data_IF_925666130404
#
_entry.id   IF_925666130404
#
_cell.length_a   1.000
_cell.length_b   1.000
_cell.length_c   1.000
_cell.angle_alpha   90.00
_cell.angle_beta   90.00
_cell.angle_gamma   90.00
#
_symmetry.space_group_name_H-M   'P 1'
#
loop_
_entity.id
_entity.type
_entity.pdbx_description
1 polymer ?
#
# COMPACT_ATOMS: atom_id res chain seq x y z
N UNK A 1 1.97 8.68 -4.28
CA UNK A 1 1.66 7.74 -5.39
C UNK A 1 0.49 7.95 -6.22
N UNK A 2 -0.28 7.57 -7.63
CA UNK A 2 -1.11 7.41 -7.62
C UNK A 2 -2.23 6.13 -7.83
N UNK A 3 -2.68 6.14 -6.54
CA UNK A 3 -2.92 4.64 -6.66
C UNK A 3 -4.63 3.97 -7.29
N UNK A 4 -5.04 5.12 -8.06
CA UNK A 4 -6.01 4.79 -9.09
C UNK A 4 -5.24 3.93 -10.23
N UNK A 5 -3.93 4.21 -10.61
CA UNK A 5 -3.41 3.78 -11.91
C UNK A 5 -1.94 2.55 -11.39
N UNK A 6 -2.22 1.81 -10.21
CA UNK A 6 -1.44 0.64 -9.50
C UNK A 6 -2.18 -0.33 -10.35
N UNK A 7 -0.96 -1.06 -11.31
CA UNK A 7 -1.17 -2.56 -11.71
C UNK A 7 -0.44 -3.30 -10.66
N UNK A 8 -1.38 -3.82 -9.99
CA UNK A 8 -0.76 -4.31 -8.95
C UNK A 8 -1.95 -5.99 -8.76
N UNK A 9 -1.79 -7.22 -8.37
CA UNK A 9 -2.79 -8.27 -8.42
C UNK A 9 -3.80 -7.35 -6.89
N UNK A 10 -4.92 -7.23 -7.14
CA UNK A 10 -6.34 -7.47 -6.13
C UNK A 10 -6.30 -8.91 -4.87
N UNK A 11 -5.84 -10.02 -5.57
CA UNK A 11 -6.15 -11.14 -5.36
C UNK A 11 -4.85 -11.91 -5.25
N UNK A 12 -4.58 -13.36 -4.09
CA UNK A 12 -3.34 -13.54 -3.83
C UNK A 12 -2.63 -13.90 -5.43
N UNK A 13 -2.11 -14.00 -6.00
CA UNK A 13 -1.18 -15.17 -6.58
C UNK A 13 0.05 -15.82 -6.14
N UNK A 14 0.30 -16.52 -7.00
CA UNK A 14 1.74 -17.66 -6.65
C UNK A 14 2.73 -16.59 -7.73
N UNK A 15 3.99 -16.92 -6.69
CA UNK A 15 5.26 -16.23 -7.82
C UNK A 15 6.34 -16.77 -8.20
N UNK A 16 7.17 -16.87 -8.75
CA UNK A 16 8.52 -17.75 -8.99
C UNK A 16 9.70 -17.14 -8.63
N UNK A 17 9.49 -18.16 -7.33
CA UNK A 17 11.13 -17.68 -6.26
C UNK A 17 12.29 -17.11 -6.93
N UNK A 18 12.76 -17.80 -8.30
CA UNK A 18 13.94 -17.55 -8.75
C UNK A 18 14.01 -15.83 -9.52
N UNK A 19 12.79 -15.45 -10.08
CA UNK A 19 12.72 -14.15 -10.02
C UNK A 19 13.02 -13.23 -9.16
N UNK A 20 12.15 -13.54 -7.79
CA UNK A 20 12.31 -12.55 -6.54
C UNK A 20 13.69 -12.66 -6.22
N UNK A 21 14.72 -13.85 -5.95
CA UNK A 21 15.55 -13.73 -5.28
C UNK A 21 16.99 -13.44 -5.78
N UNK A 22 16.35 -13.26 -7.76
CA UNK A 22 17.37 -12.78 -8.54
C UNK A 22 18.41 -11.44 -8.62
N UNK A 23 17.93 -10.53 -7.94
CA UNK A 23 18.29 -9.23 -7.60
C UNK A 23 19.29 -9.58 -6.18
N UNK A 24 19.00 -10.31 -5.29
CA UNK A 24 19.93 -10.31 -4.20
C UNK A 24 20.14 -11.33 -3.62
N UNK A 25 19.83 -12.24 -4.55
CA UNK A 25 20.78 -13.51 -4.45
C UNK A 25 20.42 -14.56 -2.91
N UNK A 26 19.00 -14.40 -1.97
CA UNK A 26 18.53 -14.13 -1.43
C UNK A 26 17.10 -14.07 -0.84
N UNK A 27 16.28 -15.25 -1.26
CA UNK A 27 14.95 -14.91 -1.39
C UNK A 27 14.53 -14.41 0.41
N UNK A 28 15.16 -14.44 1.48
CA UNK A 28 14.69 -13.44 3.06
C UNK A 28 15.05 -12.08 2.69
N UNK A 29 15.99 -11.93 2.00
CA UNK A 29 16.26 -10.19 2.00
C UNK A 29 15.20 -9.48 1.23
N UNK A 30 15.16 -10.72 -0.21
CA UNK A 30 14.09 -10.38 -1.13
C UNK A 30 12.59 -9.60 -0.39
N UNK A 31 12.16 -10.74 0.67
CA UNK A 31 11.13 -10.86 1.55
C UNK A 31 11.23 -9.36 2.43
N UNK A 32 12.27 -9.30 3.06
CA UNK A 32 12.97 -8.02 3.80
C UNK A 32 12.33 -6.73 3.23
N UNK A 33 13.23 -6.76 2.36
CA UNK A 33 13.26 -5.58 1.39
C UNK A 33 11.80 -5.06 0.72
N UNK A 34 10.59 -6.30 0.06
CA UNK A 34 9.52 -5.88 0.09
C UNK A 34 8.37 -5.66 1.20
N UNK A 35 9.04 -6.38 2.16
CA UNK A 35 7.78 -5.83 3.80
C UNK A 35 8.67 -4.67 3.99
N UNK A 36 9.72 -4.19 3.85
CA UNK A 36 9.68 -2.77 4.68
C UNK A 36 9.19 -1.45 3.39
N UNK A 37 8.79 -2.01 2.33
CA UNK A 37 8.47 -1.27 1.03
C UNK A 37 6.89 -0.96 1.20
N UNK A 38 6.19 -2.21 1.65
CA UNK A 38 4.90 -2.13 1.84
C UNK A 38 4.58 -1.51 3.42
N UNK A 39 4.72 -1.35 4.12
CA UNK A 39 5.07 -0.63 5.33
C UNK A 39 4.83 0.81 4.83
N UNK A 40 6.02 1.13 3.86
CA UNK A 40 5.91 2.52 3.16
C UNK A 40 4.50 2.88 2.26
N UNK A 41 4.35 1.79 1.53
CA UNK A 41 2.95 1.83 1.04
C UNK A 41 2.04 2.28 1.81
N UNK A 42 1.64 1.60 2.95
CA UNK A 42 0.19 0.94 3.61
C UNK A 42 0.48 2.60 4.82
N UNK A 43 1.38 2.92 5.13
CA UNK A 43 1.45 4.56 5.55
C UNK A 43 0.70 5.75 5.15
N UNK A 44 1.62 5.40 3.62
CA UNK A 44 1.38 6.24 3.00
C UNK A 44 -0.20 6.02 2.30
N UNK A 45 -0.74 5.28 2.06
CA UNK A 45 -2.45 4.95 1.83
C UNK A 45 -3.26 5.31 3.01
N UNK A 46 -2.95 5.10 4.15
CA UNK A 46 -3.19 5.42 5.61
C UNK A 46 -3.71 7.10 5.58
N UNK A 47 -2.29 7.80 6.02
CA UNK A 47 -2.15 8.68 6.05
C UNK A 47 -3.72 9.35 4.93
N UNK A 48 -3.53 9.34 3.56
CA UNK A 48 -4.20 9.51 2.43
C UNK A 48 -5.82 9.73 2.60
N UNK A 49 -6.06 8.35 3.01
CA UNK A 49 -7.59 7.98 3.24
C UNK A 49 -8.27 8.68 4.76
N UNK A 50 -7.09 9.03 5.37
CA UNK A 50 -7.88 9.85 6.90
C UNK A 50 -7.77 11.08 6.41
N UNK A 51 -6.67 11.73 5.93
CA UNK A 51 -6.97 13.21 5.15
C UNK A 51 -8.37 13.31 3.81
N UNK A 52 -8.58 12.29 3.68
CA UNK A 52 -10.21 12.14 2.35
C UNK A 52 -11.03 11.90 3.53
N UNK A 53 -11.26 11.20 4.35
CA UNK A 53 -12.26 10.91 5.21
C UNK A 53 -12.51 12.22 6.45
N UNK A 54 -11.64 13.10 6.72
CA UNK A 54 -11.68 14.42 7.45
C UNK A 54 -12.41 15.38 6.37
N UNK A 55 -12.01 15.43 5.11
CA UNK A 55 -12.82 16.11 4.13
C UNK A 55 -14.22 16.32 4.31
N UNK A 56 -14.48 15.04 4.70
CA UNK A 56 -16.31 14.46 4.59
C UNK A 56 -17.06 14.61 6.17
N UNK A 57 -15.71 14.75 6.71
CA UNK A 57 -16.17 15.03 8.24
C UNK A 57 -17.05 15.91 8.68
N UNK A 58 -18.36 15.71 9.31
CA UNK A 58 -19.37 16.92 9.69
C UNK A 58 -18.86 17.43 10.91
N UNK A 59 -18.62 18.29 11.52
CA UNK A 59 -18.38 18.55 13.06
C UNK A 59 -19.37 19.41 13.60
N UNK A 60 -20.51 18.65 13.73
CA UNK A 60 -21.63 19.46 13.93
C UNK A 60 -22.05 18.86 15.37
N UNK A 61 -21.33 19.48 16.70
CA UNK A 61 -21.45 19.16 17.62
C UNK A 61 -23.47 19.58 18.58
N UNK A 62 -24.02 19.08 17.75
CA UNK A 62 -25.72 19.03 17.55
C UNK A 62 -26.46 18.15 17.72
N UNK A 63 -27.35 17.82 19.37
CA UNK A 63 -28.35 16.55 19.38
C UNK A 63 -28.78 16.19 18.09
N UNK A 64 -28.78 16.70 16.87
CA UNK A 64 -29.88 16.42 15.17
C UNK A 64 -29.39 15.04 15.11
N UNK A 65 -30.24 14.42 14.22
CA UNK A 65 -30.37 12.85 13.48
C UNK A 65 -29.26 12.67 12.88
N UNK A 66 -28.12 11.83 13.55
CA UNK A 66 -27.13 11.86 11.95
C UNK A 66 -27.01 10.64 11.09
N UNK A 67 -27.36 11.67 9.99
CA UNK A 67 -27.50 10.40 8.68
C UNK A 67 -26.20 10.39 8.17
N UNK A 68 -26.75 9.35 7.65
CA UNK A 68 -25.27 8.03 6.57
C UNK A 68 -24.25 9.00 5.87
N UNK A 69 -23.63 9.04 5.92
CA UNK A 69 -22.85 10.16 5.26
C UNK A 69 -22.08 9.26 3.92
N UNK A 70 -22.93 9.70 3.06
CA UNK A 70 -22.59 8.64 1.42
C UNK A 70 -21.10 9.07 0.53
N UNK A 71 -20.70 10.04 1.04
CA UNK A 71 -19.48 9.90 0.83
C UNK A 71 -17.97 9.19 1.40
N UNK A 72 -18.23 9.65 2.77
CA UNK A 72 -17.52 8.37 3.57
C UNK A 72 -16.94 7.26 3.10
N UNK A 73 -18.58 6.50 2.96
CA UNK A 73 -18.77 5.35 2.32
C UNK A 73 -18.12 4.92 1.39
N UNK A 74 -18.21 5.57 0.47
CA UNK A 74 -17.56 5.95 -0.93
C UNK A 74 -16.15 5.85 -0.99
N UNK A 75 -15.57 6.58 -0.34
CA UNK A 75 -14.07 6.84 -0.03
C UNK A 75 -13.70 5.55 0.30
N UNK A 76 -14.56 5.32 1.29
CA UNK A 76 -13.98 3.91 1.81
C UNK A 76 -13.84 2.61 0.81
N UNK A 77 -14.85 2.36 0.34
CA UNK A 77 -15.01 1.27 -0.21
C UNK A 77 -13.93 1.38 -1.55
N UNK A 78 -13.60 2.78 -1.96
CA UNK A 78 -12.42 3.17 -3.12
C UNK A 78 -11.43 1.95 -2.50
N UNK A 79 -10.81 2.89 -1.01
CA UNK A 79 -9.36 2.03 -0.78
C UNK A 79 -9.73 0.61 -0.16
N UNK A 80 -10.66 0.05 -0.14
CA UNK A 80 -10.85 -1.30 0.20
C UNK A 80 -10.70 -2.18 -1.19
N UNK A 81 -11.50 -1.84 -2.33
CA UNK A 81 -10.73 -2.45 -3.56
C UNK A 81 -9.52 -2.20 -3.59
N UNK A 82 -8.36 -1.44 -3.59
CA UNK A 82 -7.31 -1.47 -3.87
C UNK A 82 -6.13 -2.53 -3.86
N UNK A 83 -5.63 -3.01 -4.35
CA UNK A 83 -4.48 -3.78 -3.74
C UNK A 83 -3.90 -4.24 -2.99
N UNK A 84 -3.20 -4.88 -2.14
CA UNK A 84 -2.96 -4.90 -0.59
C UNK A 84 -1.49 -3.97 -0.83
N UNK A 85 -1.06 -3.23 -0.05
CA UNK A 85 0.24 -2.90 -0.01
C UNK A 85 1.69 -3.72 -0.36
N UNK A 86 1.44 -4.78 -0.07
CA UNK A 86 2.13 -6.37 -0.24
C UNK A 86 2.51 -6.83 -2.05
N UNK A 87 0.86 -6.26 -2.34
CA UNK A 87 1.24 -6.97 -3.95
C UNK A 87 1.79 -5.64 -4.47
N UNK A 88 1.65 -4.36 -4.54
CA UNK A 88 2.00 -3.34 -4.88
C UNK A 88 3.50 -3.17 -4.65
N UNK A 89 3.91 -3.51 -4.01
CA UNK A 89 5.52 -4.08 -3.13
C UNK A 89 6.08 -4.84 -4.06
N UNK A 90 5.15 -5.87 -4.48
CA UNK A 90 5.84 -6.88 -5.01
C UNK A 90 6.07 -6.46 -6.68
N UNK A 91 4.70 -6.37 -6.80
CA UNK A 91 4.99 -5.72 -8.35
C UNK A 91 6.07 -4.63 -8.51
N UNK A 92 6.17 -3.40 -7.59
CA UNK A 92 7.53 -2.55 -7.71
C UNK A 92 8.64 -3.04 -7.91
N UNK A 93 9.33 -4.46 -6.66
CA UNK A 93 9.94 -5.06 -6.81
C UNK A 93 10.54 -5.86 -8.13
N UNK A 94 9.69 -6.41 -8.38
CA UNK A 94 9.56 -6.64 -10.07
C UNK A 94 9.84 -5.74 -11.24
N UNK A 95 9.24 -4.71 -11.45
CA UNK A 95 9.74 -4.04 -12.21
C UNK A 95 11.00 -2.90 -11.98
N UNK A 96 11.50 -3.55 -11.02
CA UNK A 96 13.16 -2.67 -10.26
C UNK A 96 12.73 -1.50 -10.19
N UNK A 97 11.86 -0.82 -9.30
CA UNK A 97 11.34 0.75 -9.27
C UNK A 97 11.54 0.80 -6.99
N UNK A 98 12.53 -0.15 -6.98
CA UNK A 98 12.37 -0.13 -5.12
C UNK A 98 14.45 -0.30 -5.69
N UNK A 99 14.74 0.71 -4.85
CA UNK A 99 16.16 1.20 -4.18
C UNK A 99 16.06 0.53 -2.48
N UNK A 100 17.20 -0.37 -2.77
CA UNK A 100 17.33 -0.78 -1.18
C UNK A 100 18.81 -0.57 -0.88
N UNK A 101 19.73 -0.67 0.20
CA UNK A 101 20.89 -0.47 0.99
C UNK A 101 21.49 -1.48 1.94
N UNK A 102 22.45 -2.33 2.16
CA UNK A 102 22.50 -2.75 3.52
C UNK A 102 23.83 -2.37 4.25
N UNK A 103 23.29 -1.37 5.46
CA UNK A 103 24.36 -0.91 5.97
C UNK A 103 25.87 -1.27 7.00
N UNK A 104 25.14 -2.58 6.42
CA UNK A 104 26.87 -3.38 6.94
C UNK A 104 27.26 -3.85 5.85
N UNK A 105 27.15 -3.92 4.40
CA UNK A 105 28.07 -3.98 3.54
C UNK A 105 28.62 -2.58 3.02
N UNK A 106 28.49 -1.67 3.17
CA UNK A 106 29.10 0.10 2.94
C UNK A 106 30.27 0.32 3.86
N UNK A 107 30.41 -0.99 5.00
CA UNK A 107 31.16 -0.43 5.93
C UNK A 107 33.07 -1.00 5.46
#
# INVERSE_FOLDING_TARGET
MNFKDIDAPTSTETFNKGVIEEKTGNIYQSIVIMGKRAEQINQEMKSELIQKLDEFASHTDSLEEIFENREQIEVSKFYERLPKPTSIAIKEWMSNDIYYRNPNEEA
#
